data_IF_313886726504
#
_entry.id   IF_313886726504
#
_cell.length_a   1.000
_cell.length_b   1.000
_cell.length_c   1.000
_cell.angle_alpha   90.00
_cell.angle_beta   90.00
_cell.angle_gamma   90.00
#
_symmetry.space_group_name_H-M   'P 1'
#
loop_
_entity.id
_entity.type
_entity.pdbx_description
1 polymer ?
#
# COMPACT_ATOMS: atom_id res chain seq x y z
N UNK A 1 9.99 -3.35 3.32
CA UNK A 1 10.42 -4.20 4.31
C UNK A 1 11.80 -3.82 4.47
N UNK A 2 12.57 -3.86 5.56
CA UNK A 2 13.65 -3.84 5.92
C UNK A 2 14.13 -4.74 6.62
N UNK A 3 15.62 -5.00 6.71
CA UNK A 3 16.63 -5.54 7.52
C UNK A 3 17.14 -4.96 8.94
N UNK A 4 16.98 -5.46 9.73
CA UNK A 4 16.97 -4.89 11.22
C UNK A 4 18.40 -4.55 11.57
N UNK A 5 18.84 -3.91 12.22
CA UNK A 5 20.46 -3.88 12.57
C UNK A 5 20.90 -4.91 13.59
N UNK A 6 19.93 -6.19 14.16
CA UNK A 6 20.48 -7.40 15.10
C UNK A 6 19.73 -8.70 14.59
N UNK A 7 19.83 -8.33 13.30
CA UNK A 7 19.45 -9.56 12.35
C UNK A 7 20.39 -10.94 12.30
N UNK A 8 20.23 -12.07 12.86
CA UNK A 8 21.25 -12.87 12.69
C UNK A 8 22.14 -13.70 11.55
N UNK A 9 21.46 -13.13 10.36
CA UNK A 9 21.82 -12.98 9.03
C UNK A 9 21.03 -12.36 7.78
N UNK A 10 22.00 -11.51 7.76
CA UNK A 10 21.46 -9.89 7.04
C UNK A 10 22.00 -10.39 5.87
N UNK A 11 22.66 -11.35 5.59
CA UNK A 11 22.90 -11.24 3.98
C UNK A 11 21.84 -12.29 3.06
N UNK A 12 21.32 -13.69 4.18
CA UNK A 12 20.33 -14.07 3.58
C UNK A 12 18.98 -13.68 3.18
N UNK A 13 18.93 -12.61 4.39
CA UNK A 13 17.94 -11.64 4.33
C UNK A 13 17.67 -10.86 3.33
N UNK A 14 19.19 -10.40 2.86
CA UNK A 14 18.84 -9.21 1.51
C UNK A 14 18.99 -10.16 0.38
N UNK A 15 19.38 -11.15 0.27
CA UNK A 15 18.96 -12.01 -0.84
C UNK A 15 17.57 -13.00 -1.47
N UNK A 16 17.11 -12.75 0.15
CA UNK A 16 15.60 -13.43 0.37
C UNK A 16 15.03 -12.24 -0.55
N UNK A 17 15.29 -10.48 0.03
CA UNK A 17 14.45 -9.42 -0.66
C UNK A 17 14.52 -9.35 -1.97
N UNK A 18 16.07 -9.74 -2.16
CA UNK A 18 16.53 -10.00 -3.81
C UNK A 18 15.43 -10.49 -4.71
N UNK A 19 15.63 -11.67 -4.06
CA UNK A 19 14.79 -12.79 -4.88
C UNK A 19 13.30 -12.18 -5.48
N UNK A 20 12.78 -11.35 -4.75
CA UNK A 20 11.11 -11.48 -4.92
C UNK A 20 11.52 -10.36 -6.43
N UNK A 21 12.70 -9.64 -6.60
CA UNK A 21 12.70 -8.65 -7.71
C UNK A 21 13.39 -9.58 -9.18
N UNK A 22 13.55 -10.98 -8.72
CA UNK A 22 13.91 -11.74 -9.69
C UNK A 22 12.04 -12.21 -10.94
N UNK A 23 12.61 -12.23 -11.94
CA UNK A 23 11.33 -13.03 -12.92
C UNK A 23 10.54 -13.79 -11.99
N UNK A 24 11.30 -14.80 -11.71
CA UNK A 24 10.48 -16.13 -11.07
C UNK A 24 9.59 -15.46 -9.68
N UNK A 25 10.24 -14.68 -9.10
CA UNK A 25 10.07 -13.59 -7.97
C UNK A 25 8.68 -12.88 -8.05
N UNK A 26 8.56 -12.10 -9.17
CA UNK A 26 7.67 -10.78 -9.68
C UNK A 26 6.73 -12.12 -10.41
N UNK A 27 7.04 -13.29 -10.87
CA UNK A 27 5.92 -14.44 -11.70
C UNK A 27 5.23 -14.95 -10.45
N UNK A 28 5.49 -15.33 -9.34
CA UNK A 28 4.62 -15.50 -7.96
C UNK A 28 4.26 -14.66 -7.00
N UNK A 29 4.49 -13.29 -6.84
CA UNK A 29 3.98 -12.41 -6.50
C UNK A 29 2.86 -11.73 -7.37
N UNK A 30 2.95 -12.25 -8.61
CA UNK A 30 2.05 -11.17 -9.49
C UNK A 30 0.84 -12.73 -9.81
N UNK A 31 1.07 -13.68 -10.59
CA UNK A 31 0.05 -14.79 -10.90
C UNK A 31 0.30 -15.63 -9.61
N UNK A 32 0.90 -15.97 -8.95
CA UNK A 32 1.05 -17.00 -7.71
C UNK A 32 1.48 -18.11 -7.99
N UNK A 33 1.08 -19.26 -7.75
CA UNK A 33 1.46 -20.87 -7.77
C UNK A 33 0.84 -21.83 -8.57
N UNK A 34 2.23 -22.17 -9.69
CA UNK A 34 2.24 -22.94 -10.69
C UNK A 34 1.37 -24.12 -11.02
N UNK A 35 0.20 -24.03 -11.94
CA UNK A 35 -1.02 -25.58 -11.33
C UNK A 35 -1.68 -25.29 -10.10
N UNK A 36 -1.70 -24.48 -9.42
CA UNK A 36 -2.71 -23.96 -8.65
C UNK A 36 -3.80 -22.74 -8.86
N UNK A 37 -2.54 -21.21 -9.20
CA UNK A 37 -2.95 -20.27 -9.94
C UNK A 37 -3.39 -20.10 -11.09
N UNK A 38 -2.24 -20.93 -11.53
CA UNK A 38 -1.93 -20.71 -13.20
C UNK A 38 -1.42 -21.65 -14.22
N UNK A 39 -1.83 -22.16 -15.00
CA UNK A 39 -1.41 -23.15 -15.41
C UNK A 39 -0.10 -22.33 -16.80
N UNK A 40 0.87 -23.37 -17.72
CA UNK A 40 1.44 -22.87 -18.84
C UNK A 40 1.17 -24.19 -19.52
N UNK A 41 0.87 -23.83 -21.02
CA UNK A 41 0.64 -24.62 -22.13
C UNK A 41 1.12 -23.87 -23.49
N UNK A 42 2.38 -24.99 -23.77
CA UNK A 42 3.01 -24.38 -24.90
C UNK A 42 3.60 -22.61 -25.20
N UNK A 43 4.01 -22.47 -23.12
CA UNK A 43 4.50 -20.72 -23.33
C UNK A 43 3.47 -19.98 -22.82
N UNK A 44 1.91 -20.14 -23.36
CA UNK A 44 0.85 -19.40 -23.19
C UNK A 44 0.60 -19.89 -21.56
N UNK A 45 0.36 -18.52 -20.52
CA UNK A 45 0.01 -18.97 -19.45
C UNK A 45 -1.91 -18.51 -19.60
N UNK A 46 -2.66 -19.17 -18.56
CA UNK A 46 -3.47 -18.80 -18.78
C UNK A 46 -4.00 -19.03 -16.63
N UNK A 47 -4.68 -18.62 -16.11
CA UNK A 47 -5.38 -18.57 -14.81
C UNK A 47 -6.30 -19.61 -14.57
N UNK A 48 -6.07 -20.65 -13.74
CA UNK A 48 -7.39 -21.32 -13.36
C UNK A 48 -8.36 -20.88 -12.80
N UNK A 49 -9.53 -21.67 -12.54
CA UNK A 49 -10.60 -20.99 -11.51
C UNK A 49 -10.03 -20.33 -10.33
N UNK A 50 -9.37 -21.24 -9.61
CA UNK A 50 -8.84 -20.33 -8.53
C UNK A 50 -7.86 -19.17 -8.42
N UNK A 51 -7.00 -19.41 -9.59
CA UNK A 51 -6.08 -18.06 -9.29
C UNK A 51 -6.97 -16.68 -10.05
N UNK A 52 -8.00 -17.14 -10.77
CA UNK A 52 -9.05 -15.76 -11.45
C UNK A 52 -9.65 -14.93 -9.96
N UNK A 53 -10.33 -15.97 -9.04
CA UNK A 53 -10.96 -15.77 -7.97
C UNK A 53 -9.64 -14.84 -6.98
N UNK A 54 -8.27 -15.30 -7.16
CA UNK A 54 -7.42 -14.70 -6.54
C UNK A 54 -7.18 -13.42 -7.60
N UNK A 55 -7.14 -13.31 -8.92
CA UNK A 55 -7.30 -12.27 -9.04
C UNK A 55 -5.69 -11.31 -9.39
N UNK A 56 -4.69 -12.44 -9.36
CA UNK A 56 -3.19 -11.99 -9.42
C UNK A 56 -2.56 -11.06 -8.59
N UNK A 57 -3.49 -11.33 -7.00
CA UNK A 57 -2.90 -10.60 -6.01
C UNK A 57 -2.14 -11.33 -4.69
N UNK A 58 -0.79 -11.66 -5.29
CA UNK A 58 -0.29 -12.43 -4.38
C UNK A 58 1.13 -11.48 -3.82
N UNK A 59 0.44 -10.65 -3.80
CA UNK A 59 1.50 -9.18 -3.30
C UNK A 59 2.69 -8.19 -3.99
N UNK A 60 2.54 -8.70 -5.53
CA UNK A 60 3.07 -7.81 -6.44
C UNK A 60 2.09 -7.85 -7.76
N UNK A 61 1.05 -7.35 -7.86
CA UNK A 61 0.25 -7.11 -8.62
C UNK A 61 0.63 -6.17 -9.73
N UNK A 62 1.47 -5.19 -9.23
CA UNK A 62 2.12 -4.20 -10.71
C UNK A 62 3.98 -3.97 -9.79
N UNK A 63 4.42 -4.81 -10.92
CA UNK A 63 6.28 -4.62 -10.59
C UNK A 63 6.77 -3.54 -11.17
N UNK A 64 7.54 -2.80 -10.27
CA UNK A 64 8.43 -1.83 -10.75
C UNK A 64 9.42 -2.33 -12.00
N UNK A 65 9.25 -3.53 -12.45
CA UNK A 65 10.55 -3.84 -13.12
C UNK A 65 9.89 -3.96 -14.37
N UNK A 66 10.47 -3.04 -15.46
CA UNK A 66 9.92 -2.65 -16.57
C UNK A 66 10.12 -3.61 -17.85
N UNK A 67 10.81 -4.77 -17.23
CA UNK A 67 11.22 -6.02 -18.24
C UNK A 67 10.60 -7.51 -18.34
N UNK A 68 9.92 -6.77 -17.14
CA UNK A 68 8.72 -7.98 -16.89
C UNK A 68 7.48 -7.37 -17.65
N UNK A 69 6.57 -8.49 -18.20
CA UNK A 69 5.37 -8.20 -18.75
C UNK A 69 4.34 -8.93 -18.48
N UNK A 70 3.06 -8.83 -17.51
CA UNK A 70 2.45 -9.67 -17.00
C UNK A 70 1.66 -10.48 -18.35
N UNK A 71 2.10 -11.84 -18.54
CA UNK A 71 1.52 -13.06 -19.60
C UNK A 71 0.11 -13.30 -19.67
N UNK A 72 -0.76 -12.61 -18.28
CA UNK A 72 -2.32 -12.69 -18.46
C UNK A 72 -3.11 -11.14 -18.60
N UNK A 73 -2.16 -10.29 -18.60
CA UNK A 73 -2.53 -8.79 -18.98
C UNK A 73 -2.73 -8.46 -17.42
N UNK A 74 -3.52 -6.96 -17.81
CA UNK A 74 -3.72 -5.94 -16.47
C UNK A 74 -5.31 -6.75 -15.56
N UNK A 75 -5.63 -6.29 -14.57
CA UNK A 75 -7.29 -6.30 -14.32
C UNK A 75 -7.83 -4.90 -14.66
N UNK A 76 -9.17 -5.58 -14.93
CA UNK A 76 -10.02 -4.62 -15.41
C UNK A 76 -9.84 -2.99 -14.87
N UNK A 77 -10.16 -2.10 -15.34
CA UNK A 77 -10.21 -0.56 -14.66
C UNK A 77 -8.65 -0.49 -14.06
N UNK A 78 -7.74 -1.30 -13.94
CA UNK A 78 -6.23 -1.03 -12.99
C UNK A 78 -5.83 0.14 -13.35
N UNK A 79 -5.58 0.82 -14.76
CA UNK A 79 -4.94 1.41 -15.83
C UNK A 79 -6.06 3.05 -15.25
N UNK A 80 -7.11 2.85 -15.33
CA UNK A 80 -7.99 4.05 -15.19
C UNK A 80 -7.86 4.34 -13.55
N UNK A 81 -8.01 3.41 -12.79
CA UNK A 81 -7.79 3.84 -11.35
C UNK A 81 -6.71 4.27 -10.84
N UNK A 82 -5.20 3.78 -11.64
CA UNK A 82 -4.28 4.30 -11.11
C UNK A 82 -3.82 5.99 -11.99
N UNK A 83 -4.60 6.25 -13.31
CA UNK A 83 -4.42 7.69 -13.55
C UNK A 83 -5.45 8.62 -12.84
N UNK A 84 -6.31 8.01 -12.33
CA UNK A 84 -7.29 8.91 -10.81
C UNK A 84 -6.31 9.47 -9.71
N UNK A 85 -4.96 8.23 -9.47
CA UNK A 85 -4.18 8.27 -8.36
C UNK A 85 -2.93 9.06 -8.70
N UNK A 86 -2.71 9.11 -9.93
CA UNK A 86 -1.29 9.96 -10.67
C UNK A 86 -2.40 11.44 -10.58
N UNK A 87 -3.35 11.88 -11.10
CA UNK A 87 -3.89 13.16 -11.28
C UNK A 87 -4.31 13.54 -9.68
N UNK A 88 -4.92 13.21 -8.71
CA UNK A 88 -5.51 14.17 -7.75
C UNK A 88 -4.52 13.82 -6.80
N UNK A 89 -4.13 12.42 -6.84
CA UNK A 89 -3.36 11.73 -5.36
C UNK A 89 -2.00 12.89 -5.02
N UNK A 90 -1.17 13.03 -3.84
CA UNK A 90 -0.53 13.88 -3.59
C UNK A 90 0.20 13.38 -2.26
N UNK A 91 1.32 13.39 -2.13
CA UNK A 91 2.50 12.96 -1.15
C UNK A 91 2.06 14.16 0.02
N UNK A 92 1.61 13.84 1.21
CA UNK A 92 1.48 14.23 2.21
C UNK A 92 2.35 14.06 3.01
N UNK A 93 3.36 15.48 3.12
CA UNK A 93 4.16 15.81 4.17
C UNK A 93 3.95 15.87 5.62
N UNK A 94 4.71 15.32 6.37
CA UNK A 94 4.45 15.07 8.09
C UNK A 94 5.53 15.90 8.57
N UNK A 95 5.74 16.71 9.64
CA UNK A 95 6.77 16.88 10.62
C UNK A 95 6.98 15.74 11.33
N UNK A 96 7.66 15.40 11.96
CA UNK A 96 8.23 14.84 13.12
C UNK A 96 7.18 14.63 14.38
N UNK A 97 6.44 15.55 14.30
CA UNK A 97 5.77 16.04 15.36
C UNK A 97 4.09 15.57 15.22
N UNK A 98 3.65 15.09 13.67
CA UNK A 98 2.45 14.94 13.37
C UNK A 98 1.62 13.56 14.16
N UNK A 99 2.96 12.77 14.05
CA UNK A 99 2.02 11.38 14.66
C UNK A 99 1.85 11.69 16.30
N UNK A 100 2.85 12.03 16.77
CA UNK A 100 3.23 11.84 18.64
C UNK A 100 2.48 12.89 19.12
N UNK A 101 2.19 14.01 18.57
CA UNK A 101 1.24 15.25 18.94
C UNK A 101 0.38 16.09 18.39
N UNK A 102 0.33 15.88 16.89
CA UNK A 102 -0.80 16.63 16.29
C UNK A 102 -2.22 15.36 16.13
N UNK A 103 -1.71 14.65 15.04
CA UNK A 103 -2.24 13.29 14.89
C UNK A 103 -3.37 13.15 16.25
N UNK A 104 -3.46 12.75 17.55
CA UNK A 104 -4.50 11.82 19.10
C UNK A 104 -5.32 13.44 18.63
N UNK A 105 -4.60 14.95 18.73
CA UNK A 105 -5.99 16.16 18.85
C UNK A 105 -6.71 15.71 17.69
N UNK A 106 -6.38 16.02 16.54
CA UNK A 106 -7.07 16.09 15.49
C UNK A 106 -8.30 14.75 15.79
N UNK A 107 -7.80 13.22 15.74
CA UNK A 107 -8.51 11.89 15.83
C UNK A 107 -9.33 12.45 17.13
N UNK A 108 -9.25 13.49 18.03
CA UNK A 108 -10.08 13.18 19.22
C UNK A 108 -11.40 14.25 18.80
N UNK A 109 -10.80 15.10 17.93
CA UNK A 109 -11.89 16.02 17.47
C UNK A 109 -13.00 15.32 16.57
N UNK A 110 -12.50 14.95 15.81
CA UNK A 110 -12.80 14.32 14.79
C UNK A 110 -13.71 13.25 14.71
N UNK A 111 -13.41 12.45 15.81
CA UNK A 111 -14.66 11.35 16.59
C UNK A 111 -15.40 11.72 16.43
N UNK A 112 -15.05 12.79 17.88
CA UNK A 112 -16.48 13.53 18.34
C UNK A 112 -17.14 14.12 17.53
N UNK A 113 -17.15 14.91 16.23
CA UNK A 113 -18.19 15.65 15.25
C UNK A 113 -18.95 14.22 14.85
N UNK A 114 -17.95 13.02 14.25
CA UNK A 114 -18.77 12.04 13.74
C UNK A 114 -19.58 11.54 14.61
N UNK A 115 -19.38 11.33 15.73
CA UNK A 115 -20.84 10.44 17.02
C UNK A 115 -21.08 11.72 17.47
N UNK A 116 -21.27 12.68 16.80
CA UNK A 116 -22.27 13.79 17.16
C UNK A 116 -22.37 14.26 18.41
N UNK A 117 -21.30 13.78 19.11
CA UNK A 117 -20.66 14.90 20.49
C UNK A 117 -20.42 16.28 20.71
N UNK A 118 -19.80 16.73 19.63
CA UNK A 118 -19.71 18.06 19.11
C UNK A 118 -20.25 18.16 17.53
N UNK A 119 -21.26 19.59 17.39
CA UNK A 119 -21.01 19.59 15.83
C UNK A 119 -19.38 20.17 15.23
N UNK A 120 -19.82 19.90 14.04
CA UNK A 120 -18.63 20.15 13.14
C UNK A 120 -17.37 21.38 13.56
N UNK A 121 -18.24 22.95 13.88
CA UNK A 121 -17.86 24.09 13.87
C UNK A 121 -17.20 23.91 15.39
N UNK A 122 -17.99 23.39 16.81
CA UNK A 122 -17.02 23.25 17.81
C UNK A 122 -15.91 22.41 17.87
N UNK A 123 -15.63 21.33 17.10
CA UNK A 123 -14.78 20.52 16.78
C UNK A 123 -13.69 20.81 15.63
N UNK A 124 -13.85 21.79 15.30
CA UNK A 124 -12.83 22.44 14.68
C UNK A 124 -12.66 23.64 15.52
N UNK A 125 -12.99 24.08 16.28
CA UNK A 125 -12.19 25.53 17.09
C UNK A 125 -12.14 24.90 18.26
N UNK A 126 -12.29 23.68 18.74
CA UNK A 126 -12.03 23.54 20.04
C UNK A 126 -10.36 22.51 19.58
N UNK A 127 -10.28 21.99 18.09
CA UNK A 127 -8.91 21.37 17.64
C UNK A 127 -7.90 22.59 17.34
N UNK A 128 -8.61 23.67 16.85
CA UNK A 128 -7.45 24.71 16.52
C UNK A 128 -7.06 25.51 18.10
N UNK A 129 -8.24 25.26 18.88
CA UNK A 129 -7.46 25.94 20.63
C UNK A 129 -6.85 25.05 21.03
N UNK A 130 -6.54 23.78 20.99
CA UNK A 130 -5.88 22.71 21.64
C UNK A 130 -4.21 22.64 20.67
N UNK A 131 -4.01 23.06 19.24
CA UNK A 131 -3.02 22.45 18.67
C UNK A 131 -2.33 24.11 18.87
N UNK A 132 -3.00 25.61 18.87
CA UNK A 132 -2.71 26.60 18.96
C UNK A 132 -1.92 26.71 20.36
N UNK A 133 -2.37 26.39 21.95
CA UNK A 133 -2.01 25.91 22.93
C UNK A 133 -0.66 25.32 23.51
N UNK A 134 -0.54 24.37 22.71
CA UNK A 134 1.01 23.47 22.69
C UNK A 134 1.82 24.02 21.68
N UNK A 135 1.28 25.10 20.88
CA UNK A 135 2.69 25.44 19.60
C UNK A 135 2.53 25.37 18.47
N UNK A 136 1.96 24.06 18.17
CA UNK A 136 1.79 23.01 16.92
C UNK A 136 1.30 23.94 15.67
N UNK A 137 0.47 25.23 15.90
CA UNK A 137 0.31 25.95 14.95
C UNK A 137 -0.14 27.42 15.50
N UNK A 138 0.07 28.04 14.61
CA UNK A 138 -0.34 29.43 14.71
C UNK A 138 -1.83 30.25 14.93
#
# INVERSE_FOLDING_TARGET
WTIPVNAQDPDTAFRFLEWWNTIPGITLGSLGILDHDYTVTDGTYALTDVGAEHSMDHGNPTPYNTNWVNPIGTLPGLEDAQQISVEYGYLATAGPDFTPKVEPILEEFIIKAILGELTAAEAVTGMREQLTSQGLID
#
